data_IF_747510017184
#
_entry.id   IF_747510017184
#
_cell.length_a   1.000
_cell.length_b   1.000
_cell.length_c   1.000
_cell.angle_alpha   90.00
_cell.angle_beta   90.00
_cell.angle_gamma   90.00
#
_symmetry.space_group_name_H-M   'P 1'
#
loop_
_entity.id
_entity.type
_entity.pdbx_description
1 polymer ?
#
# COMPACT_ATOMS: atom_id res chain seq x y z
N UNK A 1 -18.93 -13.54 1.97
CA UNK A 1 -19.96 -14.66 1.09
C UNK A 1 -20.82 -14.08 0.24
N UNK A 2 -21.54 -12.92 0.54
CA UNK A 2 -23.18 -12.52 -0.52
C UNK A 2 -22.43 -11.87 -1.43
N UNK A 3 -21.75 -10.62 -1.38
CA UNK A 3 -20.84 -9.38 -2.01
C UNK A 3 -20.09 -10.06 -3.05
N UNK A 4 -19.69 -11.11 -3.38
CA UNK A 4 -18.63 -11.63 -4.49
C UNK A 4 -20.05 -12.35 -6.01
N UNK A 5 -21.33 -12.50 -5.28
CA UNK A 5 -22.21 -13.38 -6.23
C UNK A 5 -23.30 -12.69 -6.91
N UNK A 6 -23.02 -11.28 -6.16
CA UNK A 6 -23.75 -10.25 -7.17
C UNK A 6 -22.95 -9.61 -8.13
N UNK A 7 -21.89 -9.22 -7.94
CA UNK A 7 -20.94 -8.89 -8.57
C UNK A 7 -20.71 -9.89 -9.82
N UNK A 8 -20.57 -10.81 -9.17
CA UNK A 8 -20.17 -11.76 -10.71
C UNK A 8 -21.34 -12.35 -11.52
N UNK A 9 -22.75 -12.15 -10.90
CA UNK A 9 -24.04 -12.32 -11.89
C UNK A 9 -23.82 -11.16 -12.35
N UNK A 10 -23.43 -9.81 -11.78
CA UNK A 10 -23.70 -8.49 -12.87
C UNK A 10 -23.22 -8.41 -14.20
N UNK A 11 -21.82 -8.85 -14.14
CA UNK A 11 -20.39 -9.53 -15.01
C UNK A 11 -21.51 -10.04 -16.21
N UNK A 12 -22.10 -11.36 -15.80
CA UNK A 12 -22.52 -12.37 -16.31
C UNK A 12 -23.71 -11.85 -17.13
N UNK A 13 -24.39 -10.85 -16.68
CA UNK A 13 -25.50 -10.46 -17.47
C UNK A 13 -25.19 -9.40 -18.04
N UNK A 14 -24.22 -8.20 -18.12
CA UNK A 14 -23.29 -7.35 -18.85
C UNK A 14 -22.92 -7.87 -20.40
N UNK A 15 -22.10 -9.75 -19.99
CA UNK A 15 -21.37 -9.94 -21.19
C UNK A 15 -22.42 -10.60 -21.74
N UNK A 16 -24.21 -11.63 -21.39
CA UNK A 16 -24.72 -11.68 -22.10
C UNK A 16 -25.29 -10.77 -23.21
N UNK A 17 -25.59 -9.77 -22.53
CA UNK A 17 -25.74 -8.47 -23.93
C UNK A 17 -24.67 -7.88 -24.79
N UNK A 18 -23.53 -7.76 -24.33
CA UNK A 18 -22.60 -7.77 -25.07
C UNK A 18 -22.28 -8.88 -26.00
N UNK A 19 -23.20 -9.93 -25.88
CA UNK A 19 -22.78 -11.57 -27.23
C UNK A 19 -23.99 -11.08 -28.37
N UNK A 20 -25.06 -10.76 -27.22
CA UNK A 20 -26.36 -10.40 -28.07
C UNK A 20 -25.98 -9.01 -29.23
N UNK A 21 -25.10 -8.44 -29.15
CA UNK A 21 -24.81 -7.31 -29.72
C UNK A 21 -23.47 -7.46 -30.69
N UNK A 22 -23.27 -8.67 -31.01
CA UNK A 22 -22.56 -9.41 -32.11
C UNK A 22 -20.68 -8.84 -32.03
N UNK A 23 -19.94 -9.80 -31.97
CA UNK A 23 -18.74 -9.47 -31.99
C UNK A 23 -18.31 -10.50 -33.27
N UNK A 24 -17.64 -10.01 -34.37
CA UNK A 24 -17.75 -10.41 -35.63
C UNK A 24 -15.88 -10.97 -34.96
N UNK A 25 -16.38 -12.13 -35.85
CA UNK A 25 -14.75 -13.12 -35.52
C UNK A 25 -13.35 -12.36 -35.75
N UNK A 26 -13.71 -11.40 -37.04
CA UNK A 26 -12.10 -10.80 -37.65
C UNK A 26 -11.90 -9.58 -37.44
N UNK A 27 -11.79 -9.11 -36.22
CA UNK A 27 -11.90 -7.87 -35.76
C UNK A 27 -10.57 -7.99 -34.78
N UNK A 28 -9.62 -6.53 -35.48
CA UNK A 28 -8.39 -6.20 -34.89
C UNK A 28 -8.54 -5.77 -33.04
N UNK A 29 -7.73 -6.53 -32.32
CA UNK A 29 -7.33 -5.76 -31.04
C UNK A 29 -7.86 -4.20 -30.72
N UNK A 30 -7.40 -3.75 -31.74
CA UNK A 30 -7.89 -2.28 -31.40
C UNK A 30 -9.23 -1.76 -31.85
N UNK A 31 -10.05 -2.14 -32.96
CA UNK A 31 -11.26 -2.23 -33.68
C UNK A 31 -12.02 -2.90 -32.36
N UNK A 32 -11.67 -3.99 -31.69
CA UNK A 32 -12.37 -4.46 -30.54
C UNK A 32 -12.68 -3.87 -29.37
N UNK A 33 -11.29 -2.91 -29.27
CA UNK A 33 -11.55 -1.68 -28.19
C UNK A 33 -12.01 -0.70 -28.16
N UNK A 34 -12.24 -0.34 -29.53
CA UNK A 34 -12.91 0.28 -29.88
C UNK A 34 -14.72 0.89 -29.67
N UNK A 35 -14.98 -0.31 -30.35
CA UNK A 35 -16.58 -1.23 -29.85
C UNK A 35 -16.95 -1.32 -28.75
N UNK A 36 -15.97 -2.01 -27.72
CA UNK A 36 -16.29 -2.08 -26.38
C UNK A 36 -16.14 -0.86 -25.93
N UNK A 37 -15.66 0.57 -26.20
CA UNK A 37 -15.73 1.82 -25.63
C UNK A 37 -17.24 2.37 -26.07
N UNK A 38 -17.71 2.25 -27.34
CA UNK A 38 -18.72 2.61 -27.52
C UNK A 38 -19.87 1.94 -26.48
N UNK A 39 -20.05 1.31 -25.68
CA UNK A 39 -20.96 0.58 -25.00
C UNK A 39 -21.08 1.07 -23.31
N UNK A 40 -19.68 2.28 -23.19
CA UNK A 40 -19.83 2.70 -21.63
C UNK A 40 -20.90 3.92 -21.53
N UNK A 41 -21.09 3.56 -20.50
CA UNK A 41 -22.35 4.66 -19.79
C UNK A 41 -23.89 4.44 -20.54
N UNK A 42 -24.32 3.18 -20.76
CA UNK A 42 -25.05 3.03 -21.01
C UNK A 42 -26.37 2.44 -19.89
N UNK A 43 -25.01 1.35 -18.95
CA UNK A 43 -26.12 0.79 -17.64
C UNK A 43 -24.76 0.28 -16.87
N UNK A 44 -25.06 0.51 -15.80
CA UNK A 44 -23.88 -0.03 -14.59
C UNK A 44 -22.82 -1.34 -15.23
N UNK A 45 -23.78 -2.09 -15.15
CA UNK A 45 -23.28 -3.85 -15.58
C UNK A 45 -22.62 -4.28 -16.59
N UNK A 46 -23.92 -3.57 -17.81
CA UNK A 46 -22.50 -3.11 -19.06
C UNK A 46 -20.93 -2.79 -18.92
N UNK A 47 -21.30 -1.60 -18.24
CA UNK A 47 -19.46 -0.97 -17.85
C UNK A 47 -18.27 -1.83 -17.25
N UNK A 48 -19.57 -2.61 -16.30
CA UNK A 48 -18.44 -3.79 -16.02
C UNK A 48 -17.93 -4.77 -16.59
N UNK A 49 -19.25 -5.47 -17.42
CA UNK A 49 -18.95 -6.29 -18.48
C UNK A 49 -17.74 -5.84 -19.57
N UNK A 50 -18.06 -4.60 -19.97
CA UNK A 50 -16.92 -4.06 -20.91
C UNK A 50 -15.17 -4.16 -20.12
N UNK A 51 -15.09 -3.25 -19.20
CA UNK A 51 -14.17 -3.48 -17.98
C UNK A 51 -13.71 -4.66 -18.08
N UNK A 52 -14.06 -5.69 -18.02
CA UNK A 52 -13.91 -7.15 -18.17
C UNK A 52 -13.33 -7.50 -19.02
N UNK A 53 -14.38 -7.61 -20.21
CA UNK A 53 -13.59 -7.86 -21.69
C UNK A 53 -12.45 -6.92 -21.95
N UNK A 54 -11.90 -5.88 -21.62
CA UNK A 54 -10.89 -5.22 -22.18
C UNK A 54 -9.82 -5.86 -21.44
N UNK A 55 -9.75 -6.43 -20.29
CA UNK A 55 -8.70 -6.98 -19.00
C UNK A 55 -8.58 -8.63 -19.86
N UNK A 56 -8.77 -9.01 -20.84
CA UNK A 56 -8.69 -10.49 -21.29
C UNK A 56 -8.13 -10.09 -23.06
N UNK A 57 -8.06 -8.74 -23.52
CA UNK A 57 -7.77 -8.37 -24.61
C UNK A 57 -5.89 -8.21 -24.51
N UNK A 58 -5.39 -8.93 -24.92
CA UNK A 58 -3.70 -8.65 -24.72
C UNK A 58 -3.01 -8.02 -25.66
N UNK A 59 -3.37 -6.44 -25.47
CA UNK A 59 -3.44 -5.66 -26.12
C UNK A 59 -3.39 -4.21 -25.75
N UNK A 60 -1.84 -3.24 -26.27
CA UNK A 60 -2.01 -2.31 -25.84
C UNK A 60 -2.59 -1.29 -25.46
N UNK A 61 -3.90 -1.27 -26.27
CA UNK A 61 -5.20 -0.64 -26.77
C UNK A 61 -6.10 -0.78 -25.60
N UNK A 62 -6.33 -2.19 -24.95
CA UNK A 62 -6.75 -2.23 -23.92
C UNK A 62 -6.42 -1.62 -22.51
N UNK A 63 -4.84 -1.31 -22.38
CA UNK A 63 -4.48 -0.92 -21.53
C UNK A 63 -4.71 0.46 -21.31
N UNK A 64 -4.72 1.24 -22.69
CA UNK A 64 -4.81 2.61 -22.71
C UNK A 64 -6.56 2.95 -22.52
N UNK A 65 -6.46 2.20 -22.92
CA UNK A 65 -8.74 2.50 -22.90
C UNK A 65 -8.70 2.28 -21.47
N UNK A 66 -8.57 1.15 -20.49
CA UNK A 66 -8.82 1.02 -18.88
C UNK A 66 -8.39 2.23 -18.39
N UNK A 67 -7.30 2.89 -19.06
CA UNK A 67 -6.26 4.14 -18.10
C UNK A 67 -7.18 4.97 -18.71
N UNK A 68 -7.78 5.34 -19.50
CA UNK A 68 -9.10 6.33 -19.90
C UNK A 68 -10.24 6.21 -19.18
N UNK A 69 -10.71 5.14 -19.00
CA UNK A 69 -11.85 4.72 -18.51
C UNK A 69 -11.79 5.25 -16.66
N UNK A 70 -10.17 4.91 -16.24
CA UNK A 70 -10.38 5.09 -14.73
C UNK A 70 -10.00 6.56 -14.60
N UNK A 71 -10.09 7.18 -15.35
CA UNK A 71 -9.76 9.19 -15.09
C UNK A 71 -11.38 9.33 -15.51
N UNK A 72 -12.05 9.10 -15.96
CA UNK A 72 -13.55 9.16 -16.38
C UNK A 72 -14.79 8.90 -14.94
N UNK A 73 -14.38 7.77 -14.37
CA UNK A 73 -15.29 7.15 -13.65
C UNK A 73 -15.43 7.19 -12.33
N UNK A 74 -16.18 7.74 -11.53
CA UNK A 74 -16.12 8.07 -10.47
C UNK A 74 -17.07 7.08 -9.06
N UNK A 75 -17.34 5.84 -9.53
CA UNK A 75 -17.67 4.65 -9.03
C UNK A 75 -16.78 3.79 -8.52
N UNK A 76 -16.92 3.65 -7.51
CA UNK A 76 -15.76 2.62 -6.14
C UNK A 76 -15.63 0.95 -7.64
N UNK A 77 -16.68 0.78 -7.38
CA UNK A 77 -16.97 -0.71 -7.79
C UNK A 77 -16.14 -0.99 -9.07
N UNK A 78 -16.28 0.07 -10.62
CA UNK A 78 -15.93 0.16 -11.48
C UNK A 78 -14.62 0.23 -11.24
N UNK A 79 -13.52 1.50 -10.46
CA UNK A 79 -12.35 1.71 -9.93
C UNK A 79 -12.21 -0.18 -9.52
N UNK A 80 -12.48 -0.68 -9.21
CA UNK A 80 -11.57 -2.10 -8.80
C UNK A 80 -11.85 -2.72 -10.13
N UNK A 81 -12.78 -3.05 -10.55
CA UNK A 81 -12.52 -3.93 -11.77
C UNK A 81 -11.81 -3.38 -12.63
N UNK A 82 -11.33 -2.00 -13.11
CA UNK A 82 -10.49 -1.80 -13.56
C UNK A 82 -9.00 -2.03 -13.14
N UNK A 83 -9.08 -1.72 -11.60
CA UNK A 83 -7.80 -2.12 -11.46
C UNK A 83 -7.41 -4.02 -11.55
N UNK A 84 -8.36 -4.83 -11.28
CA UNK A 84 -8.41 -5.97 -11.71
C UNK A 84 -7.56 -6.42 -12.94
N UNK A 85 -8.53 -5.72 -14.09
CA UNK A 85 -8.18 -5.51 -15.32
C UNK A 85 -6.81 -5.61 -15.99
N UNK A 86 -6.46 -4.79 -15.35
CA UNK A 86 -4.75 -3.62 -15.57
C UNK A 86 -4.34 -5.01 -14.60
N UNK A 87 -4.37 -5.38 -13.36
CA UNK A 87 -3.30 -6.56 -13.19
C UNK A 87 -3.11 -7.43 -13.72
N UNK A 88 -4.10 -8.24 -14.41
CA UNK A 88 -4.14 -9.41 -15.64
C UNK A 88 -3.64 -8.97 -16.66
N UNK A 89 -3.38 -7.82 -17.06
CA UNK A 89 -2.65 -7.63 -18.34
C UNK A 89 -0.91 -7.14 -17.58
N UNK A 90 -0.88 -6.07 -17.19
CA UNK A 90 0.16 -6.44 -16.31
C UNK A 90 1.45 -7.79 -15.96
N UNK A 91 0.42 -8.86 -15.24
CA UNK A 91 0.66 -10.23 -15.14
C UNK A 91 1.05 -10.94 -16.14
N UNK A 92 0.74 -10.87 -17.78
CA UNK A 92 1.36 -11.30 -18.96
C UNK A 92 1.98 -10.18 -19.53
N UNK A 93 2.67 -9.26 -18.90
CA UNK A 93 4.00 -8.51 -19.51
C UNK A 93 3.37 -7.10 -20.34
N UNK A 94 1.99 -6.93 -20.67
CA UNK A 94 1.45 -5.45 -20.71
C UNK A 94 1.13 -4.68 -19.71
N UNK A 95 2.48 -3.51 -19.68
CA UNK A 95 2.19 -2.97 -18.63
C UNK A 95 2.10 -1.42 -19.72
N UNK A 96 1.05 -0.79 -19.82
CA UNK A 96 0.97 0.90 -19.89
C UNK A 96 1.95 1.58 -19.38
N UNK A 97 2.97 2.57 -19.99
CA UNK A 97 3.43 3.83 -19.12
C UNK A 97 2.43 4.39 -18.48
N UNK A 98 2.68 3.63 -16.99
CA UNK A 98 1.87 4.43 -15.93
C UNK A 98 1.75 6.32 -16.23
N UNK A 99 1.54 6.77 -17.18
CA UNK A 99 1.31 8.32 -16.87
C UNK A 99 1.27 8.64 -15.46
N UNK A 100 2.39 9.51 -14.64
CA UNK A 100 2.57 9.46 -13.36
C UNK A 100 1.75 10.60 -12.88
N UNK A 101 0.75 10.10 -12.35
CA UNK A 101 -0.84 10.46 -12.09
C UNK A 101 -0.25 11.47 -11.14
N UNK A 102 -0.35 12.65 -11.43
CA UNK A 102 0.44 14.11 -10.71
C UNK A 102 0.14 13.68 -9.21
N UNK A 103 1.31 13.76 -8.57
CA UNK A 103 1.60 13.81 -6.89
C UNK A 103 2.35 12.45 -6.96
N UNK A 104 3.46 12.73 -7.27
CA UNK A 104 4.91 11.81 -6.75
C UNK A 104 4.96 13.05 -6.21
N UNK A 105 4.82 13.79 -5.04
CA UNK A 105 5.90 14.64 -4.09
C UNK A 105 7.30 14.42 -4.36
N UNK A 106 7.95 15.42 -5.15
CA UNK A 106 9.21 15.52 -5.53
C UNK A 106 10.32 14.62 -4.28
N UNK A 107 10.66 13.08 -4.94
CA UNK A 107 11.82 12.67 -3.95
C UNK A 107 12.77 13.87 -3.80
N UNK A 108 12.86 13.97 -2.54
CA UNK A 108 13.76 15.29 -2.21
C UNK A 108 15.19 14.95 -1.96
N UNK A 109 16.16 14.89 -3.13
CA UNK A 109 17.88 14.48 -3.62
C UNK A 109 18.27 15.06 -2.37
N UNK A 110 18.02 15.23 -1.10
CA UNK A 110 18.67 15.59 0.26
C UNK A 110 18.43 14.44 0.87
N UNK A 111 19.63 13.82 0.78
CA UNK A 111 19.79 12.31 1.81
C UNK A 111 18.98 13.37 2.91
N UNK A 112 18.10 12.62 3.28
CA UNK A 112 17.16 12.46 4.60
C UNK A 112 18.34 12.64 5.54
N UNK A 113 18.63 12.85 6.35
CA UNK A 113 19.39 12.51 7.97
C UNK A 113 18.41 11.51 8.75
N UNK A 114 18.82 10.74 8.79
CA UNK A 114 18.33 9.20 9.27
C UNK A 114 16.61 9.16 9.58
N UNK A 115 16.09 8.79 8.87
CA UNK A 115 14.98 8.33 9.77
C UNK A 115 14.80 7.46 9.96
N UNK A 116 15.74 6.67 11.05
CA UNK A 116 15.75 6.18 12.79
C UNK A 116 16.21 7.26 13.76
N UNK A 117 14.87 7.55 14.41
CA UNK A 117 15.10 8.08 15.97
C UNK A 117 15.41 6.76 16.91
N UNK A 118 16.21 7.23 18.03
CA UNK A 118 16.27 6.87 19.36
C UNK A 118 15.94 7.28 20.05
N UNK A 119 15.47 6.28 21.09
CA UNK A 119 15.38 6.61 22.22
C UNK A 119 15.67 5.86 23.87
N UNK A 120 16.86 7.00 24.83
CA UNK A 120 16.86 5.97 25.78
C UNK A 120 16.22 6.55 26.92
N UNK A 121 16.23 5.75 28.12
CA UNK A 121 16.05 6.29 29.33
C UNK A 121 17.22 6.88 30.34
N UNK A 122 17.29 7.45 31.18
CA UNK A 122 17.96 7.26 32.60
C UNK A 122 18.60 5.85 33.09
N UNK A 123 19.65 5.66 33.15
CA UNK A 123 20.07 4.04 34.34
C UNK A 123 19.21 4.41 35.78
N UNK A 124 18.32 2.61 35.88
CA UNK A 124 17.49 3.02 36.99
C UNK A 124 18.71 2.62 38.28
N UNK A 125 17.88 2.38 39.61
CA UNK A 125 18.36 2.06 40.75
C UNK A 125 19.41 0.75 40.91
N UNK A 126 18.61 -0.42 40.11
CA UNK A 126 18.91 -1.67 39.54
C UNK A 126 20.24 -1.59 38.61
N UNK A 127 20.38 -0.07 37.60
CA UNK A 127 21.45 -0.75 36.82
C UNK A 127 21.00 -1.23 35.51
N UNK A 128 19.36 -1.02 35.61
CA UNK A 128 18.39 -1.49 34.48
C UNK A 128 18.54 -0.46 33.22
N UNK A 129 18.42 -0.01 31.67
CA UNK A 129 18.24 0.81 31.13
C UNK A 129 17.26 0.70 29.95
N UNK A 130 16.34 1.54 29.14
CA UNK A 130 15.66 1.08 28.15
C UNK A 130 15.87 2.05 27.37
N UNK A 131 16.37 0.95 25.91
CA UNK A 131 16.41 1.58 24.79
C UNK A 131 15.88 1.45 23.43
N UNK A 132 14.91 2.31 22.63
CA UNK A 132 14.21 2.10 21.72
C UNK A 132 14.46 2.48 20.50
N UNK A 133 15.08 2.02 19.07
CA UNK A 133 15.43 2.32 18.34
C UNK A 133 14.41 2.11 16.97
N UNK A 134 13.80 3.79 16.32
CA UNK A 134 12.43 3.74 15.79
C UNK A 134 12.89 3.82 14.39
N UNK A 135 12.68 3.09 13.54
CA UNK A 135 13.02 3.35 12.00
C UNK A 135 11.51 3.82 11.44
N UNK A 136 11.45 4.44 10.30
CA UNK A 136 9.81 5.05 9.51
C UNK A 136 10.21 4.39 8.07
N UNK A 137 9.18 3.28 8.46
CA UNK A 137 8.77 2.21 7.21
C UNK A 137 8.04 3.22 6.03
N UNK A 138 8.14 3.05 4.75
CA UNK A 138 7.18 3.46 4.21
C UNK A 138 5.78 3.27 4.45
N UNK A 139 4.68 3.37 4.13
CA UNK A 139 2.96 2.93 4.14
C UNK A 139 2.67 2.06 5.44
N UNK A 140 4.07 2.16 6.58
CA UNK A 140 3.84 0.93 7.68
C UNK A 140 4.15 1.45 8.78
N UNK A 141 4.47 2.49 8.90
CA UNK A 141 4.33 3.81 10.05
C UNK A 141 6.03 3.37 10.93
N UNK A 142 5.90 2.98 12.06
CA UNK A 142 7.39 2.87 12.89
C UNK A 142 7.63 1.31 13.01
N UNK A 143 8.81 1.07 12.20
CA UNK A 143 9.51 -0.10 13.14
C UNK A 143 10.25 0.21 13.79
N UNK A 144 9.85 -0.26 15.09
CA UNK A 144 10.37 -0.09 16.73
C UNK A 144 10.93 -1.35 17.08
N UNK A 145 11.98 -0.81 17.39
CA UNK A 145 13.15 -1.97 18.06
C UNK A 145 13.25 -1.43 19.49
N UNK A 146 12.98 -2.66 21.00
CA UNK A 146 12.85 -2.41 22.24
C UNK A 146 13.82 -3.17 22.90
N UNK A 147 14.72 -2.44 23.78
CA UNK A 147 16.08 -3.52 24.48
C UNK A 147 15.80 -2.60 25.98
N UNK A 148 16.31 -4.02 26.71
CA UNK A 148 16.51 -3.60 28.12
C UNK A 148 17.82 -3.95 28.11
N UNK A 149 18.48 -3.27 28.86
CA UNK A 149 20.22 -3.60 29.67
C UNK A 149 20.15 -3.69 31.05
N UNK A 150 21.04 -4.73 31.06
CA UNK A 150 21.62 -4.29 32.86
C UNK A 150 22.82 -3.81 32.98
N UNK A 151 23.46 -3.06 33.77
CA UNK A 151 24.94 -2.73 33.62
C UNK A 151 25.20 -3.88 34.04
N UNK A 152 24.95 -5.14 35.06
CA UNK A 152 25.95 -6.29 35.02
C UNK A 152 25.77 -7.85 34.55
N UNK A 153 24.42 -7.61 33.79
CA UNK A 153 23.61 -8.56 33.70
C UNK A 153 24.01 -8.26 31.84
N UNK A 154 24.00 -7.56 31.30
CA UNK A 154 23.82 -7.10 29.98
C UNK A 154 22.53 -7.16 29.55
N UNK A 155 21.82 -7.32 28.21
CA UNK A 155 20.84 -7.41 27.14
C UNK A 155 19.86 -8.35 27.79
N UNK A 156 18.96 -8.06 28.77
CA UNK A 156 17.89 -8.41 29.59
C UNK A 156 16.86 -9.07 28.14
N UNK A 157 16.57 -7.67 27.94
CA UNK A 157 15.29 -8.30 26.71
C UNK A 157 15.48 -7.78 25.31
N UNK A 158 15.09 -8.11 24.27
CA UNK A 158 14.97 -7.45 23.24
C UNK A 158 13.59 -7.95 22.50
N UNK A 159 13.06 -6.81 21.97
CA UNK A 159 12.16 -7.10 20.92
C UNK A 159 11.33 -6.31 19.90
N UNK A 160 10.96 -7.19 18.61
CA UNK A 160 10.43 -5.94 17.90
C UNK A 160 8.74 -5.56 17.46
N UNK A 161 8.42 -4.49 17.20
CA UNK A 161 7.01 -4.45 17.03
C UNK A 161 6.70 -2.93 15.81
N UNK A 162 5.91 -3.01 15.35
CA UNK A 162 5.12 -1.92 14.43
C UNK A 162 4.35 -1.36 15.04
N UNK A 163 4.19 0.21 14.59
CA UNK A 163 3.53 0.95 15.73
C UNK A 163 3.14 2.65 14.74
N UNK A 164 2.39 3.41 14.93
CA UNK A 164 2.42 4.84 14.64
C UNK A 164 3.16 5.55 15.81
N UNK A 165 3.83 6.33 14.88
CA UNK A 165 4.36 7.69 15.95
C UNK A 165 3.55 8.34 16.96
N UNK A 166 2.43 8.23 16.47
CA UNK A 166 1.40 8.81 17.43
C UNK A 166 1.32 7.88 18.84
N UNK A 167 1.75 6.46 18.18
CA UNK A 167 1.70 5.56 19.78
C UNK A 167 3.06 5.23 20.57
N UNK A 168 3.94 5.29 19.74
CA UNK A 168 5.03 5.34 20.11
C UNK A 168 5.29 6.58 21.34
N UNK A 169 4.75 7.67 20.88
CA UNK A 169 4.88 9.12 21.96
C UNK A 169 3.65 8.43 23.34
N UNK A 170 2.61 7.95 22.86
CA UNK A 170 1.59 7.41 23.90
C UNK A 170 2.22 6.76 25.23
N UNK A 171 3.09 5.81 24.60
CA UNK A 171 4.25 4.73 25.24
C UNK A 171 5.17 5.42 25.88
N UNK A 172 5.88 6.38 25.53
CA UNK A 172 6.67 7.41 26.17
C UNK A 172 5.74 7.80 27.45
N UNK A 173 4.62 8.38 26.94
CA UNK A 173 4.22 9.45 27.94
C UNK A 173 3.82 8.49 28.88
N UNK A 174 2.75 7.19 28.87
CA UNK A 174 2.26 5.82 29.96
C UNK A 174 3.61 6.02 30.70
N UNK A 175 4.94 5.24 30.20
CA UNK A 175 5.89 4.95 31.01
C UNK A 175 6.30 6.02 32.35
N UNK A 176 6.44 7.31 31.30
CA UNK A 176 6.62 8.33 32.55
C UNK A 176 5.68 8.96 33.32
N UNK A 177 4.61 8.40 32.80
CA UNK A 177 3.12 8.74 33.85
C UNK A 177 3.04 7.52 34.73
N UNK A 178 3.30 6.06 34.86
CA UNK A 178 3.24 4.92 36.09
C UNK A 178 4.68 4.30 35.99
N UNK A 179 5.49 4.86 35.90
CA UNK A 179 6.93 4.36 36.35
C UNK A 179 7.57 5.96 36.99
N UNK A 180 7.97 6.68 36.61
CA UNK A 180 8.55 7.95 36.75
C UNK A 180 9.46 7.88 35.70
N UNK A 181 9.73 6.87 34.41
CA UNK A 181 10.95 6.67 33.56
C UNK A 181 10.81 7.70 32.13
N UNK A 182 11.69 8.43 32.08
CA UNK A 182 11.45 9.34 30.97
C UNK A 182 12.40 9.01 29.98
N UNK A 183 12.11 8.73 28.70
CA UNK A 183 13.01 8.77 27.23
C UNK A 183 13.55 10.03 26.65
N UNK A 184 15.01 9.82 26.59
CA UNK A 184 15.47 10.95 25.60
C UNK A 184 15.33 10.96 24.65
N UNK A 185 15.55 12.04 23.67
CA UNK A 185 16.36 11.53 22.25
C UNK A 185 17.88 11.88 22.25
N UNK A 186 18.39 10.36 21.97
CA UNK A 186 19.71 10.14 21.33
C UNK A 186 20.05 10.00 19.84
N UNK A 187 21.29 9.88 19.40
CA UNK A 187 21.99 9.63 18.08
C UNK A 187 21.60 8.01 18.03
N UNK A 188 20.75 7.78 17.15
CA UNK A 188 20.44 6.40 17.01
C UNK A 188 21.75 5.09 16.44
N UNK A 189 22.92 5.42 16.54
CA UNK A 189 24.24 5.29 16.30
C UNK A 189 24.66 4.79 17.61
N UNK A 190 24.47 6.02 18.38
CA UNK A 190 25.32 5.59 19.75
C UNK A 190 23.92 4.54 20.50
N UNK A 191 22.70 4.58 20.70
CA UNK A 191 21.82 3.69 20.99
C UNK A 191 22.42 2.10 20.01
N UNK A 192 22.08 2.31 19.08
CA UNK A 192 22.62 0.91 18.49
C UNK A 192 24.09 0.00 19.01
N UNK A 193 25.39 0.83 19.27
CA UNK A 193 26.30 1.13 20.52
C UNK A 193 26.14 0.30 21.37
N UNK A 194 25.24 0.81 22.61
CA UNK A 194 25.39 0.55 23.54
C UNK A 194 24.00 -0.81 23.72
N UNK A 195 23.73 -0.90 22.57
CA UNK A 195 22.67 -2.54 22.48
C UNK A 195 23.71 -2.93 22.12
N UNK A 196 24.29 -2.92 21.47
CA UNK A 196 25.85 -4.09 21.33
C UNK A 196 27.11 -4.49 22.10
N UNK A 197 27.14 -3.78 22.82
CA UNK A 197 28.23 -3.42 24.08
C UNK A 197 27.34 -3.97 25.59
N UNK A 198 26.17 -4.11 25.47
CA UNK A 198 25.62 -4.48 26.83
C UNK A 198 24.89 -5.97 26.50
#
# INVERSE_FOLDING_TARGET
>A
MAKNKSHEEEIKSGLATLRELSLAVDATAPDLVSRLKMQLGKERETDLAVIFSLGKIFDAAAVEALGEIERQTRDKDLKKEIKRSRFKLAQKGLVAPQEETAQKKPVSLFESESEIEAYMSAVDGGGGRLIWIAKSQPSHGLQVIQAMLHDREGLLRFGGMHMRRKELRKMADEIKQQHAISMISVPWEFADQMIYEG
#
